data_IF_137956838851
#
_entry.id   IF_137956838851
#
_cell.length_a   1.000
_cell.length_b   1.000
_cell.length_c   1.000
_cell.angle_alpha   90.00
_cell.angle_beta   90.00
_cell.angle_gamma   90.00
#
_symmetry.space_group_name_H-M   'P 1'
#
loop_
_entity.id
_entity.type
_entity.pdbx_description
1 polymer ?
#
# COMPACT_ATOMS: atom_id res chain seq x y z
N UNK A 1 -25.23 -10.10 -5.22
CA UNK A 1 -24.31 -9.55 -6.07
C UNK A 1 -24.49 -8.08 -6.22
N UNK A 2 -23.41 -7.09 -6.10
CA UNK A 2 -23.77 -5.41 -6.10
C UNK A 2 -23.95 -5.52 -7.53
N UNK A 3 -24.56 -4.39 -8.34
CA UNK A 3 -24.40 -4.37 -9.81
C UNK A 3 -23.38 -3.90 -9.90
N UNK A 4 -22.40 -4.58 -11.38
CA UNK A 4 -21.01 -4.19 -11.70
C UNK A 4 -20.97 -2.75 -12.27
N UNK A 5 -22.04 -1.53 -11.77
CA UNK A 5 -22.12 -0.34 -12.41
C UNK A 5 -22.28 0.65 -11.56
N UNK A 6 -21.15 0.41 -10.81
CA UNK A 6 -21.66 1.30 -9.26
C UNK A 6 -20.48 2.53 -9.58
N UNK A 7 -19.57 2.46 -10.51
CA UNK A 7 -18.28 3.33 -11.20
C UNK A 7 -19.33 4.29 -12.17
N UNK A 8 -20.26 3.60 -12.83
CA UNK A 8 -20.62 4.40 -14.36
C UNK A 8 -21.68 5.51 -13.39
N UNK A 9 -22.19 5.41 -12.41
CA UNK A 9 -23.16 6.28 -12.17
C UNK A 9 -22.82 7.95 -11.24
N UNK A 10 -21.45 7.98 -10.82
CA UNK A 10 -20.25 8.88 -10.58
C UNK A 10 -19.45 9.57 -11.69
N UNK A 11 -19.35 8.62 -12.42
CA UNK A 11 -18.20 8.70 -13.29
C UNK A 11 -19.77 10.00 -14.58
N UNK A 12 -20.59 9.46 -14.47
CA UNK A 12 -21.52 10.37 -15.40
C UNK A 12 -22.09 11.54 -14.44
N UNK A 13 -22.31 11.58 -13.35
CA UNK A 13 -22.54 12.76 -12.35
C UNK A 13 -20.96 14.14 -12.28
N UNK A 14 -19.91 13.33 -12.05
CA UNK A 14 -18.86 14.88 -12.28
C UNK A 14 -18.90 15.39 -13.51
N UNK A 15 -18.83 13.99 -14.42
CA UNK A 15 -18.90 14.82 -16.12
C UNK A 15 -20.30 15.62 -16.73
N UNK A 16 -21.09 15.91 -15.81
CA UNK A 16 -22.76 16.47 -16.34
C UNK A 16 -22.04 17.61 -15.45
N UNK A 17 -21.50 17.65 -14.31
CA UNK A 17 -21.20 18.72 -13.20
C UNK A 17 -20.36 19.26 -13.99
N UNK A 18 -18.80 19.08 -14.86
CA UNK A 18 -17.85 19.74 -15.26
C UNK A 18 -18.66 20.26 -16.68
N UNK A 19 -19.23 19.74 -17.02
CA UNK A 19 -20.04 20.26 -18.52
C UNK A 19 -20.89 21.26 -18.06
N UNK A 20 -22.27 21.11 -17.44
CA UNK A 20 -23.18 22.13 -17.13
C UNK A 20 -22.49 23.14 -16.86
N UNK A 21 -21.41 23.35 -15.71
CA UNK A 21 -20.64 24.28 -15.13
C UNK A 21 -19.20 24.59 -15.89
N UNK A 22 -19.09 24.48 -17.26
CA UNK A 22 -17.80 24.77 -17.85
C UNK A 22 -16.41 24.90 -16.77
N UNK A 23 -16.37 23.95 -15.88
CA UNK A 23 -15.14 23.53 -14.93
C UNK A 23 -14.57 22.81 -15.87
N UNK A 24 -12.96 22.54 -15.69
CA UNK A 24 -12.34 21.50 -16.06
C UNK A 24 -12.03 20.39 -15.40
N UNK A 25 -11.90 18.96 -15.97
CA UNK A 25 -12.37 17.49 -15.39
C UNK A 25 -10.51 17.82 -15.62
N UNK A 26 -10.28 16.67 -14.40
CA UNK A 26 -8.61 16.22 -14.15
C UNK A 26 -8.91 14.81 -14.11
N UNK A 27 -8.66 13.68 -14.76
CA UNK A 27 -8.04 12.66 -14.90
C UNK A 27 -6.97 12.39 -13.62
N UNK A 28 -7.53 11.74 -12.68
CA UNK A 28 -6.59 11.27 -11.67
C UNK A 28 -6.13 9.80 -11.34
N UNK A 29 -5.02 9.40 -11.33
CA UNK A 29 -4.92 7.64 -11.14
C UNK A 29 -4.70 7.79 -9.42
N UNK A 30 -5.99 6.27 -8.91
CA UNK A 30 -5.92 6.42 -7.53
C UNK A 30 -4.35 6.20 -6.95
N UNK A 31 -3.38 5.44 -7.69
CA UNK A 31 -2.04 5.64 -7.46
C UNK A 31 -1.56 7.03 -6.89
N UNK A 32 -1.59 7.87 -7.79
CA UNK A 32 -1.03 9.02 -7.94
C UNK A 32 -1.92 9.73 -6.82
N UNK A 33 -3.08 9.34 -6.51
CA UNK A 33 -3.82 9.92 -5.10
C UNK A 33 -2.88 9.31 -3.95
N UNK A 34 -2.89 7.94 -4.02
CA UNK A 34 -2.00 7.71 -2.40
C UNK A 34 -0.71 8.65 -2.47
N UNK A 35 0.30 8.59 -3.23
CA UNK A 35 1.22 9.23 -3.09
C UNK A 35 1.00 10.49 -2.59
N UNK A 36 0.10 11.58 -3.46
CA UNK A 36 -0.40 12.88 -3.28
C UNK A 36 -0.82 13.29 -1.75
N UNK A 37 -1.72 11.84 -0.98
CA UNK A 37 -2.09 12.01 0.40
C UNK A 37 -0.71 12.43 1.27
N UNK A 38 0.28 11.99 1.17
CA UNK A 38 1.86 12.56 1.73
C UNK A 38 1.85 13.95 1.76
N UNK A 39 1.33 15.17 0.64
CA UNK A 39 1.73 16.20 0.59
C UNK A 39 0.60 16.83 1.61
N UNK A 40 -0.36 16.34 1.54
CA UNK A 40 -1.24 16.86 2.57
C UNK A 40 -0.73 16.65 3.78
N UNK A 41 -0.17 16.01 4.46
CA UNK A 41 0.29 15.57 5.70
C UNK A 41 1.76 16.36 5.96
N UNK A 42 2.57 16.62 4.56
CA UNK A 42 3.61 17.26 4.46
C UNK A 42 3.76 17.65 3.58
N UNK A 43 3.33 19.32 3.66
CA UNK A 43 3.23 20.22 2.26
C UNK A 43 4.90 20.65 1.77
N UNK A 44 5.84 20.79 2.83
CA UNK A 44 6.92 20.83 2.54
C UNK A 44 7.81 19.43 1.92
N UNK A 45 6.84 18.54 1.39
CA UNK A 45 7.65 17.57 0.68
C UNK A 45 7.50 17.52 -0.44
N UNK A 46 9.05 17.47 -1.53
CA UNK A 46 9.09 17.53 -2.66
C UNK A 46 9.82 16.55 -3.06
N UNK A 47 9.66 16.22 -4.56
CA UNK A 47 10.41 15.10 -5.05
C UNK A 47 11.54 15.85 -5.09
N UNK A 48 13.12 15.40 -5.41
CA UNK A 48 12.78 13.35 -6.13
C UNK A 48 12.83 12.40 -3.99
N UNK A 49 12.48 11.17 -4.31
CA UNK A 49 12.46 10.34 -3.08
C UNK A 49 11.87 9.01 -3.73
N UNK A 50 12.20 8.24 -2.99
CA UNK A 50 11.69 6.67 -3.03
C UNK A 50 10.39 6.53 -2.01
N UNK A 51 9.48 5.87 -2.98
CA UNK A 51 8.09 5.30 -2.59
C UNK A 51 7.78 4.04 -2.39
N UNK A 52 7.24 3.76 -1.12
CA UNK A 52 6.85 2.47 -0.66
C UNK A 52 5.37 2.40 -0.63
N UNK A 53 4.55 1.77 -2.10
CA UNK A 53 3.45 1.62 -2.33
C UNK A 53 2.40 0.39 -1.41
N UNK A 54 1.94 0.30 -0.68
CA UNK A 54 1.20 -0.79 -0.18
C UNK A 54 -0.47 -0.34 -0.01
N UNK A 55 -0.99 -0.97 -0.76
CA UNK A 55 -2.71 -1.02 -0.48
C UNK A 55 -3.05 -1.89 -0.55
N UNK A 56 -4.42 -2.25 -0.72
CA UNK A 56 -4.94 -3.66 -0.91
C UNK A 56 -5.06 -4.03 -2.27
N UNK A 57 -4.76 -3.25 -3.15
CA UNK A 57 -4.37 -4.09 -4.82
C UNK A 57 -3.37 -3.97 -4.78
N UNK A 58 -2.64 -3.28 -4.74
CA UNK A 58 -1.04 -3.09 -5.02
C UNK A 58 0.01 -3.16 -3.78
N UNK A 59 1.22 -3.41 -4.26
CA UNK A 59 2.51 -2.94 -3.44
C UNK A 59 3.36 -2.99 -4.67
N UNK A 60 4.14 -2.11 -4.46
CA UNK A 60 4.99 -1.44 -5.48
C UNK A 60 6.67 -0.77 -4.81
N UNK A 61 7.62 -0.63 -5.05
CA UNK A 61 8.73 0.59 -4.81
C UNK A 61 8.56 1.42 -5.81
N UNK A 62 8.67 2.67 -6.15
CA UNK A 62 8.91 3.40 -6.90
C UNK A 62 10.11 4.48 -6.63
N UNK A 63 10.32 4.82 -7.78
CA UNK A 63 11.27 6.23 -7.71
C UNK A 63 10.25 7.26 -8.26
N UNK A 64 9.81 8.29 -6.95
CA UNK A 64 9.34 9.55 -7.79
C UNK A 64 10.19 10.66 -7.95
N UNK A 65 10.07 10.89 -9.24
CA UNK A 65 11.54 11.46 -10.23
C UNK A 65 10.96 13.34 -9.74
N UNK A 66 9.40 13.60 -10.10
CA UNK A 66 8.61 14.81 -9.89
C UNK A 66 7.27 14.61 -9.58
N UNK A 67 6.27 15.75 -9.27
CA UNK A 67 4.77 15.53 -9.32
C UNK A 67 5.04 14.92 -10.69
N UNK A 68 3.18 13.58 -10.12
CA UNK A 68 3.28 12.77 -11.14
C UNK A 68 4.58 11.81 -12.44
N UNK A 69 5.49 12.07 -12.24
CA UNK A 69 6.31 11.23 -12.71
C UNK A 69 7.19 10.51 -12.01
N UNK A 70 7.15 8.93 -11.80
CA UNK A 70 7.78 8.03 -11.47
C UNK A 70 8.28 6.94 -12.64
N UNK A 71 9.08 6.43 -11.47
CA UNK A 71 9.83 5.22 -12.73
C UNK A 71 9.46 3.72 -11.44
N UNK A 72 8.69 2.68 -12.22
CA UNK A 72 8.50 1.61 -11.45
C UNK A 72 9.89 1.13 -10.72
N UNK A 73 10.06 0.64 -9.98
CA UNK A 73 12.01 -0.12 -9.69
C UNK A 73 11.23 -1.85 -9.21
N UNK A 74 9.93 -2.13 -8.54
CA UNK A 74 9.91 -3.76 -8.12
C UNK A 74 8.57 -3.45 -7.82
N UNK A 75 8.09 -4.53 -8.27
CA UNK A 75 5.96 -4.42 -6.98
C UNK A 75 6.20 -5.71 -6.95
N UNK A 76 4.95 -6.60 -6.47
CA UNK A 76 4.48 -7.58 -6.03
C UNK A 76 3.93 -8.76 -7.47
N UNK A 77 4.64 -9.80 -7.75
CA UNK A 77 4.45 -10.99 -8.84
C UNK A 77 2.94 -11.46 -8.34
N UNK A 78 2.93 -11.67 -7.17
CA UNK A 78 1.07 -12.23 -6.69
C UNK A 78 0.45 -11.64 -6.01
N UNK A 79 0.02 -12.14 -4.70
CA UNK A 79 -0.88 -11.50 -4.03
C UNK A 79 -0.45 -9.96 -3.83
N UNK A 80 -0.87 -8.64 -3.89
CA UNK A 80 -0.42 -7.59 -2.63
C UNK A 80 -0.67 -7.87 -1.62
N UNK A 81 0.67 -6.86 -0.53
CA UNK A 81 0.69 -7.08 0.51
C UNK A 81 -0.87 -6.85 1.63
N UNK A 82 -1.93 -5.89 1.33
CA UNK A 82 -2.77 -5.62 1.79
C UNK A 82 -4.21 -7.19 1.42
N UNK A 83 -4.15 -7.66 0.25
CA UNK A 83 -4.89 -8.63 -0.34
C UNK A 83 -4.31 -10.14 0.94
N UNK A 84 -3.13 -9.91 0.79
CA UNK A 84 -2.07 -10.76 1.85
C UNK A 84 -2.46 -10.91 2.93
N UNK A 85 -2.38 -9.55 3.66
CA UNK A 85 -3.58 -10.04 4.94
C UNK A 85 -4.55 -9.93 5.58
N UNK A 86 -5.65 -9.70 4.82
CA UNK A 86 -7.28 -10.01 5.04
C UNK A 86 -7.29 -11.59 4.60
N UNK A 87 -6.48 -12.31 3.70
CA UNK A 87 -6.55 -13.34 3.48
C UNK A 87 -6.14 -14.73 4.81
N UNK A 88 -4.84 -14.36 5.22
CA UNK A 88 -4.68 -14.34 6.69
C UNK A 88 -5.49 -14.35 7.57
N UNK A 89 -6.05 -12.92 7.75
CA UNK A 89 -6.91 -12.92 8.54
C UNK A 89 -8.49 -13.53 8.79
N UNK A 90 -8.81 -13.88 7.16
CA UNK A 90 -9.82 -14.87 7.57
C UNK A 90 -9.58 -16.01 8.38
N UNK A 91 -8.13 -16.75 7.61
CA UNK A 91 -8.04 -18.09 8.29
C UNK A 91 -7.96 -17.84 9.34
N UNK A 92 -7.58 -16.95 10.31
CA UNK A 92 -7.37 -16.70 11.61
C UNK A 92 -8.84 -16.51 11.71
N UNK A 93 -9.74 -16.34 11.28
CA UNK A 93 -11.05 -16.02 11.44
C UNK A 93 -11.43 -14.60 12.41
N UNK A 94 -10.63 -13.80 12.41
CA UNK A 94 -10.52 -12.71 12.41
C UNK A 94 -11.74 -11.41 11.42
N UNK A 95 -11.99 -12.19 10.15
CA UNK A 95 -13.04 -11.58 9.44
C UNK A 95 -12.45 -10.04 8.25
N UNK A 96 -12.76 -9.33 7.88
CA UNK A 96 -12.68 -8.07 7.06
C UNK A 96 -13.05 -6.57 8.06
N UNK A 97 -11.73 -6.07 7.76
CA UNK A 97 -10.74 -5.79 7.14
C UNK A 97 -9.84 -6.29 8.12
N UNK A 98 -8.83 -7.39 7.37
CA UNK A 98 -7.63 -7.84 7.87
C UNK A 98 -6.74 -7.17 8.63
N UNK A 99 -6.09 -6.73 8.11
CA UNK A 99 -4.57 -6.09 8.01
C UNK A 99 -4.72 -5.04 9.75
N UNK A 100 -5.98 -4.21 9.83
CA UNK A 100 -6.16 -3.71 11.49
C UNK A 100 -6.41 -4.79 12.45
N UNK A 101 -7.02 -5.88 11.95
CA UNK A 101 -6.94 -7.22 12.88
C UNK A 101 -5.72 -8.01 13.23
N UNK A 102 -5.09 -8.17 12.34
CA UNK A 102 -3.99 -8.47 12.85
C UNK A 102 -3.03 -7.59 13.15
N UNK A 103 -2.80 -6.68 12.75
CA UNK A 103 -2.01 -5.50 13.57
C UNK A 103 -2.49 -5.58 15.42
N UNK A 104 -3.83 -5.61 15.60
CA UNK A 104 -4.08 -5.86 16.81
C UNK A 104 -3.68 -7.24 17.34
N UNK A 105 -4.54 -8.17 16.89
CA UNK A 105 -3.55 -9.23 17.81
C UNK A 105 -2.14 -9.48 17.83
N UNK A 106 -1.55 -8.88 17.17
CA UNK A 106 -0.16 -9.41 16.96
C UNK A 106 0.38 -9.08 17.97
N UNK A 107 0.22 -7.32 18.53
CA UNK A 107 0.63 -7.16 19.73
C UNK A 107 0.55 -7.81 20.81
N UNK A 108 -0.44 -8.69 21.22
CA UNK A 108 -0.63 -9.74 21.95
C UNK A 108 0.54 -11.36 22.06
N UNK A 109 0.99 -11.40 20.55
CA UNK A 109 1.55 -12.58 20.10
C UNK A 109 3.44 -12.14 20.19
N UNK A 110 3.83 -13.56 20.34
CA UNK A 110 4.81 -13.39 20.14
C UNK A 110 5.85 -14.14 18.73
N UNK A 111 6.28 -12.95 17.92
CA UNK A 111 6.93 -13.59 16.87
C UNK A 111 8.20 -14.46 16.83
N UNK A 112 7.50 -16.27 17.22
CA UNK A 112 8.67 -16.88 17.18
C UNK A 112 8.53 -18.13 16.37
N UNK A 113 7.25 -17.88 14.90
CA UNK A 113 7.11 -18.98 14.14
C UNK A 113 7.77 -18.53 13.10
N UNK A 114 8.37 -19.21 11.93
CA UNK A 114 9.11 -18.69 10.72
C UNK A 114 8.12 -19.73 10.06
N UNK A 115 7.65 -18.68 8.85
CA UNK A 115 6.36 -19.15 8.13
C UNK A 115 7.45 -19.74 6.59
N UNK A 116 8.20 -18.50 5.83
CA UNK A 116 8.75 -19.34 4.95
C UNK A 116 9.90 -17.93 4.59
N UNK A 117 11.17 -18.64 3.80
CA UNK A 117 12.12 -17.21 3.26
C UNK A 117 11.96 -17.10 1.62
N UNK A 118 11.83 -16.17 1.59
CA UNK A 118 11.19 -15.14 0.44
C UNK A 118 12.19 -15.50 -0.72
N UNK A 119 11.18 -16.14 -1.97
CA UNK A 119 12.38 -16.72 -2.82
C UNK A 119 13.09 -15.50 -3.46
N UNK A 120 12.72 -14.38 -3.47
CA UNK A 120 12.89 -12.96 -4.14
C UNK A 120 14.31 -12.16 -3.93
N UNK A 121 15.46 -13.22 -3.55
CA UNK A 121 16.60 -12.08 -3.01
C UNK A 121 17.53 -11.70 -4.56
N UNK A 122 17.87 -10.33 -4.11
CA UNK A 122 18.47 -9.59 -5.03
C UNK A 122 17.69 -8.92 -5.90
N UNK A 123 16.31 -9.07 -5.97
CA UNK A 123 15.27 -8.16 -6.98
C UNK A 123 14.48 -7.28 -5.96
N UNK A 124 13.78 -6.18 -6.28
CA UNK A 124 12.68 -5.25 -5.97
C UNK A 124 11.37 -5.68 -5.47
N UNK A 125 11.13 -6.99 -6.30
CA UNK A 125 9.94 -7.50 -6.63
C UNK A 125 9.78 -8.41 -5.32
N UNK A 126 8.37 -8.08 -4.86
CA UNK A 126 7.81 -9.19 -3.88
C UNK A 126 6.95 -10.16 -3.84
N UNK A 127 6.53 -11.03 -2.93
CA UNK A 127 6.01 -12.10 -3.45
C UNK A 127 5.00 -12.44 -1.82
N UNK A 128 3.90 -12.48 -1.82
CA UNK A 128 3.42 -12.65 -0.93
C UNK A 128 2.61 -13.81 -0.61
N UNK A 129 2.34 -14.48 -1.83
CA UNK A 129 1.26 -15.93 -1.71
C UNK A 129 2.25 -17.05 -0.89
N UNK A 130 3.27 -17.33 -0.52
CA UNK A 130 3.95 -18.13 -0.36
C UNK A 130 3.71 -18.30 1.21
N UNK A 131 4.53 -16.79 2.14
CA UNK A 131 3.78 -16.93 3.34
C UNK A 131 2.74 -17.31 3.52
N UNK A 132 1.92 -16.51 2.89
CA UNK A 132 0.17 -16.86 3.23
C UNK A 132 -0.35 -18.22 3.34
N UNK A 133 0.69 -18.93 1.74
CA UNK A 133 0.10 -20.34 2.06
C UNK A 133 0.94 -20.99 3.00
N UNK A 134 2.10 -21.16 3.68
CA UNK A 134 2.79 -21.57 4.78
C UNK A 134 1.99 -21.05 6.10
N UNK A 135 0.97 -20.00 5.96
CA UNK A 135 0.34 -19.91 7.44
C UNK A 135 -0.92 -20.70 7.09
N UNK A 136 -1.43 -20.96 6.45
CA UNK A 136 -2.63 -21.50 6.04
C UNK A 136 -1.80 -23.11 5.90
N UNK A 137 -1.35 -23.86 5.95
CA UNK A 137 -0.72 -25.10 6.44
C UNK A 137 -0.59 -24.70 7.46
N UNK A 138 0.14 -24.54 8.37
CA UNK A 138 0.47 -24.15 9.74
C UNK A 138 -0.67 -24.39 10.50
N UNK A 139 -1.98 -23.63 9.92
CA UNK A 139 -2.78 -23.94 10.84
C UNK A 139 -4.31 -25.00 10.21
N UNK A 140 -4.10 -25.68 9.15
CA UNK A 140 -4.23 -26.87 8.95
C UNK A 140 -3.56 -27.84 9.50
N UNK A 141 -2.50 -27.94 9.84
CA UNK A 141 -1.60 -28.91 10.13
C UNK A 141 -1.83 -29.14 11.83
N UNK A 142 -2.09 -27.95 12.79
CA UNK A 142 -2.25 -27.89 14.04
C UNK A 142 -3.64 -28.54 14.00
N UNK A 143 -4.38 -27.65 13.29
CA UNK A 143 -6.30 -28.09 13.28
C UNK A 143 -6.26 -29.72 13.21
N UNK A 144 -5.61 -30.27 12.25
CA UNK A 144 -5.90 -31.78 12.18
C UNK A 144 -4.90 -33.15 13.39
N UNK A 145 -3.81 -32.24 13.78
CA UNK A 145 -3.59 -32.69 15.21
C UNK A 145 -3.86 -32.62 16.24
N UNK A 146 -4.95 -32.37 16.26
CA UNK A 146 -5.83 -31.26 17.03
C UNK A 146 -5.17 -30.64 18.48
N UNK A 147 -4.04 -29.95 17.58
CA UNK A 147 -3.06 -29.08 18.81
C UNK A 147 -3.52 -27.90 18.62
N UNK A 148 -3.33 -26.95 19.91
CA UNK A 148 -4.13 -25.08 19.81
C UNK A 148 -3.27 -24.93 19.24
N UNK A 149 -3.89 -23.75 18.59
CA UNK A 149 -3.04 -22.51 17.87
C UNK A 149 -3.29 -21.41 18.52
N UNK A 150 -1.83 -21.00 19.28
CA UNK A 150 -2.31 -19.29 19.60
C UNK A 150 -1.88 -18.59 18.46
N UNK A 151 -3.29 -17.51 18.17
CA UNK A 151 -3.48 -17.01 16.80
C UNK A 151 -2.44 -15.81 16.96
N UNK A 152 -2.67 -15.23 18.21
CA UNK A 152 -1.75 -14.02 18.75
C UNK A 152 -0.48 -14.20 17.96
N UNK A 153 0.43 -15.51 18.38
CA UNK A 153 1.84 -15.57 17.67
C UNK A 153 1.86 -15.92 15.97
N UNK A 154 0.93 -16.52 15.97
CA UNK A 154 0.60 -16.74 13.95
C UNK A 154 0.78 -15.33 13.32
N UNK A 155 -0.02 -15.00 13.84
CA UNK A 155 -0.12 -12.93 13.63
C UNK A 155 0.95 -11.87 13.69
N UNK A 156 1.07 -12.27 14.58
CA UNK A 156 3.00 -11.33 15.38
C UNK A 156 3.90 -12.02 14.07
N UNK A 157 4.01 -13.46 13.86
CA UNK A 157 4.89 -14.24 13.11
C UNK A 157 4.64 -13.38 11.52
N UNK A 158 3.54 -13.91 11.10
CA UNK A 158 3.12 -13.21 9.91
C UNK A 158 3.69 -11.48 9.68
N UNK A 159 2.98 -10.94 10.63
CA UNK A 159 3.38 -9.42 10.12
C UNK A 159 5.13 -9.12 10.28
N UNK A 160 5.60 -10.02 11.20
CA UNK A 160 7.33 -9.52 11.41
C UNK A 160 7.18 -9.69 9.90
N UNK A 161 7.41 -10.95 9.29
CA UNK A 161 8.26 -11.77 8.04
C UNK A 161 7.66 -10.63 6.91
N UNK A 162 6.29 -10.30 6.64
CA UNK A 162 6.15 -9.54 5.87
C UNK A 162 6.19 -8.10 6.10
N UNK A 163 6.13 -6.89 6.98
CA UNK A 163 6.78 -6.14 7.28
C UNK A 163 8.57 -6.23 7.09
N UNK A 164 9.27 -7.17 7.25
CA UNK A 164 10.84 -7.31 7.37
C UNK A 164 11.22 -7.20 6.04
N UNK A 165 10.13 -7.97 4.97
CA UNK A 165 10.52 -7.74 3.73
C UNK A 165 10.27 -6.20 3.04
N UNK A 166 9.09 -5.86 3.23
CA UNK A 166 8.78 -4.38 2.83
C UNK A 166 9.99 -3.40 3.39
N UNK A 167 10.26 -3.39 4.34
CA UNK A 167 11.63 -2.45 5.05
C UNK A 167 12.83 -2.75 4.28
N UNK A 168 13.10 -4.20 4.32
CA UNK A 168 14.54 -4.44 3.45
C UNK A 168 14.64 -4.13 2.61
N UNK A 169 13.33 -4.74 1.48
CA UNK A 169 13.19 -4.12 -0.11
C UNK A 169 13.51 -2.40 -0.03
N UNK A 170 12.63 -1.58 0.53
CA UNK A 170 12.44 -0.53 0.23
C UNK A 170 13.91 0.64 0.87
N UNK A 171 13.76 0.51 1.74
CA UNK A 171 15.15 0.67 2.56
C UNK A 171 16.76 0.79 1.76
N UNK A 172 16.62 -0.57 1.24
CA UNK A 172 17.92 -0.36 0.43
C UNK A 172 17.73 -0.06 -0.99
N UNK A 173 16.19 -0.11 -1.83
CA UNK A 173 16.06 0.81 -2.31
C UNK A 173 16.39 2.58 -2.64
N UNK A 174 16.07 2.86 -1.55
CA UNK A 174 16.33 3.98 -0.97
C UNK A 174 17.55 4.31 -1.53
N UNK A 175 18.10 4.11 -0.63
CA UNK A 175 19.74 3.82 -0.52
C UNK A 175 20.66 3.26 -1.89
N UNK A 176 20.17 2.62 -3.07
CA UNK A 176 21.13 2.20 -3.88
C UNK A 176 20.97 2.98 -4.62
N UNK A 177 19.35 4.15 -4.95
CA UNK A 177 19.26 5.33 -5.70
C UNK A 177 19.61 6.05 -5.40
N UNK A 178 19.92 6.52 -4.55
CA UNK A 178 21.08 7.52 -3.68
C UNK A 178 19.69 8.53 -3.45
N UNK A 179 18.76 8.27 -2.58
CA UNK A 179 17.24 8.60 -2.32
C UNK A 179 17.78 8.66 -0.57
N UNK A 180 17.57 10.02 -0.45
CA UNK A 180 17.49 10.71 1.15
C UNK A 180 15.92 10.60 2.02
N UNK A 181 15.12 10.25 1.16
CA UNK A 181 13.60 9.99 1.44
C UNK A 181 13.24 9.00 1.11
N UNK A 182 12.38 8.32 1.92
CA UNK A 182 11.02 7.27 1.88
C UNK A 182 9.83 7.51 2.21
N UNK A 183 8.85 7.36 1.58
CA UNK A 183 7.39 7.70 1.38
C UNK A 183 6.74 6.45 1.37
N UNK A 184 5.83 6.61 2.34
CA UNK A 184 5.14 5.09 2.53
C UNK A 184 3.78 5.80 1.93
N UNK A 185 2.75 5.09 0.91
CA UNK A 185 2.04 5.22 0.82
C UNK A 185 0.43 4.05 0.85
N UNK A 186 -0.92 4.55 0.68
CA UNK A 186 -1.79 2.99 0.62
C UNK A 186 -2.07 2.73 2.24
N UNK A 187 -3.49 2.28 2.08
CA UNK A 187 -3.82 1.27 3.53
C UNK A 187 -2.98 0.56 4.05
N UNK A 188 -1.93 0.15 3.99
CA UNK A 188 -1.21 -0.73 4.87
C UNK A 188 -0.15 -0.25 5.42
N UNK A 189 0.35 1.09 4.56
CA UNK A 189 1.35 2.29 5.88
C UNK A 189 0.22 2.74 7.48
N UNK A 190 -0.72 1.95 7.58
CA UNK A 190 -1.36 2.50 8.98
C UNK A 190 -0.86 1.57 9.91
N UNK A 191 -0.08 0.02 8.94
CA UNK A 191 0.06 -0.82 10.16
C UNK A 191 1.36 -0.47 11.11
N UNK A 192 0.97 -0.58 12.14
CA UNK A 192 1.85 -0.42 13.45
C UNK A 192 3.27 -0.94 13.71
N UNK A 193 3.28 -2.13 13.04
CA UNK A 193 4.70 -2.82 13.06
C UNK A 193 5.19 -2.67 11.72
N UNK A 194 4.64 -2.21 10.81
CA UNK A 194 5.46 -1.62 9.82
C UNK A 194 6.23 0.24 9.69
N UNK A 195 5.01 0.82 10.64
CA UNK A 195 6.02 1.96 11.10
C UNK A 195 6.88 1.90 12.08
N UNK A 196 7.09 1.15 12.84
CA UNK A 196 7.65 1.28 13.94
C UNK A 196 9.17 0.50 13.25
N UNK A 197 9.53 -0.42 12.24
CA UNK A 197 10.46 -1.22 11.46
C UNK A 197 10.70 -0.05 10.54
N UNK A 198 10.27 0.47 9.50
CA UNK A 198 10.60 1.66 8.77
C UNK A 198 11.29 2.59 9.49
N UNK A 199 10.93 3.38 10.22
CA UNK A 199 11.25 4.21 11.44
C UNK A 199 12.55 3.91 12.20
N UNK A 200 12.82 2.88 12.47
CA UNK A 200 14.33 1.87 13.63
C UNK A 200 15.20 2.05 12.05
N UNK A 201 14.97 1.53 11.24
CA UNK A 201 15.64 1.38 9.55
C UNK A 201 16.12 2.03 8.74
N UNK A 202 15.12 3.73 8.99
CA UNK A 202 15.05 4.88 8.05
C UNK A 202 16.28 5.43 8.99
N UNK A 203 16.39 5.44 10.41
CA UNK A 203 16.96 6.35 11.35
C UNK A 203 18.59 5.64 10.96
N UNK A 204 18.97 4.84 11.43
CA UNK A 204 19.84 3.84 11.17
C UNK A 204 20.97 4.50 9.40
N UNK A 205 20.14 3.94 8.43
CA UNK A 205 20.57 4.65 7.28
C UNK A 205 20.55 6.16 6.89
N UNK A 206 19.74 7.26 7.95
CA UNK A 206 19.84 8.48 8.08
C UNK A 206 18.98 9.01 6.53
N UNK A 207 17.77 8.13 6.71
CA UNK A 207 16.91 8.06 5.58
C UNK A 207 15.30 8.59 5.92
N UNK A 208 14.97 10.10 5.61
CA UNK A 208 14.08 10.82 6.08
C UNK A 208 13.03 10.27 5.88
N UNK A 209 11.57 9.69 6.90
CA UNK A 209 10.94 8.81 6.67
C UNK A 209 9.50 9.95 6.70
N UNK A 210 8.68 9.63 5.61
CA UNK A 210 7.41 10.30 5.41
C UNK A 210 5.97 9.23 5.45
N UNK A 211 5.33 9.32 6.68
CA UNK A 211 3.95 8.41 6.15
C UNK A 211 2.64 9.29 6.43
N UNK A 212 1.27 9.53 5.66
CA UNK A 212 0.69 10.02 5.62
C UNK A 212 -0.13 9.82 7.09
N UNK A 213 -0.78 10.67 7.60
CA UNK A 213 -1.86 10.68 9.12
C UNK A 213 -2.81 9.43 8.75
N UNK A 214 -3.51 8.52 9.54
CA UNK A 214 -3.96 7.71 9.67
C UNK A 214 -4.90 7.70 8.85
N UNK A 215 -5.85 8.97 9.18
CA UNK A 215 -7.35 9.36 8.46
C UNK A 215 -7.00 9.66 6.66
N UNK A 216 -5.45 9.72 6.31
CA UNK A 216 -5.71 9.57 4.72
C UNK A 216 -4.63 8.60 4.10
N UNK A 217 -4.17 7.88 4.74
CA UNK A 217 -3.67 6.02 4.52
C UNK A 217 -4.57 5.64 3.72
N UNK A 218 -6.04 5.39 3.80
CA UNK A 218 -7.01 5.03 2.84
C UNK A 218 -7.56 5.87 2.13
N UNK A 219 -8.40 5.78 1.38
CA UNK A 219 -8.93 6.05 -0.11
C UNK A 219 -9.40 7.09 0.88
N UNK A 220 -9.76 8.27 -0.22
CA UNK A 220 -10.52 9.91 0.69
C UNK A 220 -10.78 10.42 -0.63
N UNK A 221 -11.20 11.63 -1.13
CA UNK A 221 -11.32 12.57 -1.53
C UNK A 221 -10.23 13.87 -1.50
N UNK A 222 -9.69 13.80 -0.85
CA UNK A 222 -8.25 14.61 -0.71
C UNK A 222 -7.28 14.88 -0.90
N UNK A 223 -6.92 12.91 -1.44
CA UNK A 223 -6.09 12.02 -1.59
C UNK A 223 -6.12 12.47 -3.40
N UNK A 224 -7.12 12.26 -4.15
CA UNK A 224 -7.42 12.71 -5.00
C UNK A 224 -7.38 13.87 -5.81
N UNK A 225 -7.92 15.48 -4.85
CA UNK A 225 -7.86 16.62 -5.18
C UNK A 225 -6.31 17.32 -4.44
N UNK A 226 -5.60 16.29 -4.21
CA UNK A 226 -3.93 16.85 -3.74
C UNK A 226 -3.19 16.51 -4.93
N UNK A 227 -3.41 14.71 -5.53
CA UNK A 227 -3.07 14.90 -7.21
C UNK A 227 -3.41 15.64 -7.97
N UNK A 228 -4.52 15.57 -8.29
CA UNK A 228 -5.38 16.83 -9.19
C UNK A 228 -4.82 18.32 -9.58
N UNK A 229 -4.04 19.01 -8.16
CA UNK A 229 -3.83 20.04 -8.06
C UNK A 229 -2.28 20.10 -8.25
N UNK A 230 -1.43 19.16 -8.48
CA UNK A 230 0.19 19.16 -9.12
C UNK A 230 -0.11 18.75 -10.27
N UNK A 231 -1.20 18.03 -10.71
CA UNK A 231 -1.21 17.70 -12.05
C UNK A 231 -1.45 19.24 -13.39
N UNK A 232 -2.70 20.23 -12.16
CA UNK A 232 -2.82 21.07 -12.58
C UNK A 232 -1.93 22.40 -13.14
N UNK A 233 -1.21 22.46 -11.76
CA UNK A 233 0.32 23.24 -11.77
C UNK A 233 1.18 23.01 -12.98
N UNK A 234 1.03 21.88 -13.72
CA UNK A 234 1.76 21.52 -14.38
C UNK A 234 1.37 21.36 -16.03
N UNK A 235 -0.01 21.93 -15.83
CA UNK A 235 -0.83 22.08 -17.22
C UNK A 235 -1.22 20.40 -17.55
N UNK A 236 -0.88 19.53 -16.99
CA UNK A 236 -1.51 18.22 -17.10
C UNK A 236 -2.74 17.53 -16.30
N UNK A 237 -3.29 16.75 -16.70
CA UNK A 237 -4.73 15.75 -16.07
C UNK A 237 -5.56 16.44 -16.55
N UNK A 238 -5.86 17.45 -17.74
CA UNK A 238 -6.84 17.75 -18.22
C UNK A 238 -7.27 16.76 -19.20
N UNK A 239 -8.69 16.81 -19.21
CA UNK A 239 -9.26 15.94 -19.71
C UNK A 239 -10.79 16.20 -20.48
N UNK A 240 -11.33 15.93 -21.14
CA UNK A 240 -12.55 15.69 -22.06
C UNK A 240 -13.62 15.30 -21.39
N UNK A 241 -15.07 15.62 -21.57
CA UNK A 241 -16.31 14.95 -21.20
C UNK A 241 -16.84 13.42 -21.43
N UNK A 242 -15.32 13.03 -22.41
CA UNK A 242 -15.21 11.50 -22.95
C UNK A 242 -14.62 10.82 -21.99
N UNK A 243 -13.82 11.19 -20.64
CA UNK A 243 -13.68 10.59 -19.85
C UNK A 243 -14.74 9.16 -19.68
N UNK A 244 -13.57 8.07 -18.88
CA UNK A 244 -14.37 6.86 -18.56
C UNK A 244 -13.48 6.50 -17.60
N UNK A 245 -14.13 6.14 -16.32
CA UNK A 245 -13.25 5.65 -15.21
C UNK A 245 -13.20 3.97 -15.53
N UNK A 246 -11.71 3.85 -15.30
CA UNK A 246 -11.08 2.76 -15.48
C UNK A 246 -10.93 1.76 -14.01
N UNK A 247 -11.04 0.48 -13.93
CA UNK A 247 -10.46 -0.41 -12.67
C UNK A 247 -9.05 -1.40 -13.01
N UNK A 248 -8.40 -0.57 -14.36
CA UNK A 248 -7.05 -1.02 -14.56
C UNK A 248 -6.29 0.27 -14.23
N UNK A 249 -5.34 0.12 -13.30
CA UNK A 249 -4.51 0.70 -13.10
C UNK A 249 -2.96 0.43 -13.09
N UNK A 250 -2.38 0.89 -14.62
CA UNK A 250 -1.21 0.65 -14.78
C UNK A 250 0.19 1.15 -13.58
N UNK A 251 0.74 0.06 -13.26
CA UNK A 251 1.91 1.18 -11.91
C UNK A 251 3.25 1.38 -12.78
#
# INVERSE_FOLDING_TARGET
RPPRSTLFPYTTLFRSLAFENNIPLVAVSHIEGHIAANYLTYPQLVPPYMCLLTSGGHTAILKVEDYNQRTLIGSTIDDAVGECFDKVARVLGLGYPGGPKIDKLAKEGKSEITFCKTPLVGTYNFSFSGVKTAVINYVHNKEQKGEGINKADVAASFQEEVCGELVKKSTRAAREYGMDKLVVAGGVSANSRLKEMLKGECEKQNISLFMPELGLCTDNAAMIGSAAYFMMKKGEGLSDTNLTASSVVKI
#
